data_IF_358059836281
#
_entry.id   IF_358059836281
#
_cell.length_a   1.000
_cell.length_b   1.000
_cell.length_c   1.000
_cell.angle_alpha   90.00
_cell.angle_beta   90.00
_cell.angle_gamma   90.00
#
_symmetry.space_group_name_H-M   'P 1'
#
loop_
_entity.id
_entity.type
_entity.pdbx_description
1 polymer ?
#
# COMPACT_ATOMS: atom_id res chain seq x y z
N UNK A 1 -14.58 0.42 -9.64
CA UNK A 1 -14.01 -0.89 -9.25
C UNK A 1 -13.05 -1.62 -10.15
N UNK A 2 -11.77 -1.51 -9.75
CA UNK A 2 -10.41 -1.64 -10.43
C UNK A 2 -9.94 -3.16 -10.01
N UNK A 3 -9.99 -4.10 -11.72
CA UNK A 3 -9.36 -5.42 -11.18
C UNK A 3 -8.60 -5.61 -10.70
N UNK A 4 -7.97 -6.18 -9.67
CA UNK A 4 -6.75 -6.05 -8.70
C UNK A 4 -5.47 -7.29 -10.12
N UNK A 5 -6.21 -7.84 -10.70
CA UNK A 5 -5.38 -8.80 -11.96
C UNK A 5 -4.50 -8.10 -12.88
N UNK A 6 -5.42 -6.72 -13.17
CA UNK A 6 -4.79 -5.65 -14.25
C UNK A 6 -3.54 -4.70 -13.38
N UNK A 7 -2.48 -5.33 -13.77
CA UNK A 7 -1.22 -4.27 -13.15
C UNK A 7 -1.33 -3.23 -13.54
N UNK A 8 -2.02 -2.62 -14.85
CA UNK A 8 -1.84 -1.38 -15.18
C UNK A 8 -2.99 -0.18 -14.13
N UNK A 9 -4.30 -0.71 -14.48
CA UNK A 9 -5.51 -0.36 -13.50
C UNK A 9 -4.84 -0.08 -11.97
N UNK A 10 -4.53 -1.03 -11.78
CA UNK A 10 -3.90 -1.23 -10.38
C UNK A 10 -3.10 -0.23 -10.27
N UNK A 11 -1.91 0.11 -10.57
CA UNK A 11 -1.15 1.44 -10.93
C UNK A 11 -2.04 2.19 -11.02
N UNK A 12 -2.83 2.77 -12.03
CA UNK A 12 -3.36 4.36 -12.09
C UNK A 12 -4.48 4.55 -10.83
N UNK A 13 -4.71 3.23 -10.01
CA UNK A 13 -5.71 3.35 -9.21
C UNK A 13 -4.52 4.13 -7.73
N UNK A 14 -3.23 3.47 -7.48
CA UNK A 14 -2.43 3.83 -6.82
C UNK A 14 -1.85 5.30 -6.79
N UNK A 15 -1.72 5.36 -8.21
CA UNK A 15 -1.28 6.49 -8.57
C UNK A 15 -2.24 8.09 -8.26
N UNK A 16 -3.56 7.48 -8.52
CA UNK A 16 -4.57 8.85 -7.93
C UNK A 16 -5.06 8.55 -6.50
N UNK A 17 -4.87 7.92 -5.75
CA UNK A 17 -5.13 7.64 -4.36
C UNK A 17 -4.08 7.62 -3.60
N UNK A 18 -2.52 7.68 -4.23
CA UNK A 18 -1.62 7.78 -3.24
C UNK A 18 -1.65 8.98 -2.30
N UNK A 19 -1.96 9.99 -2.48
CA UNK A 19 -1.42 11.22 -1.41
C UNK A 19 -2.59 10.60 -0.22
N UNK A 20 -3.71 9.91 -0.36
CA UNK A 20 -5.03 10.07 0.59
C UNK A 20 -4.51 8.64 1.24
N UNK A 21 -3.88 7.36 0.15
CA UNK A 21 -3.72 6.11 0.83
C UNK A 21 -2.27 6.84 2.33
N UNK A 22 -1.50 7.71 1.58
CA UNK A 22 -0.12 7.74 2.31
C UNK A 22 -0.70 8.84 3.76
N UNK A 23 -1.71 9.54 3.31
CA UNK A 23 -2.13 10.37 4.59
C UNK A 23 -2.93 9.69 6.05
N UNK A 24 -3.45 8.83 5.07
CA UNK A 24 -4.73 8.19 5.79
C UNK A 24 -4.19 6.85 6.96
N UNK A 25 -3.00 6.24 6.60
CA UNK A 25 -2.34 5.41 7.45
C UNK A 25 -1.01 5.78 7.83
N UNK A 26 -0.81 7.25 7.75
CA UNK A 26 0.37 7.59 8.28
C UNK A 26 1.72 6.99 7.53
N UNK A 27 1.63 6.45 6.43
CA UNK A 27 2.63 5.48 5.54
C UNK A 27 3.75 6.18 5.27
N UNK A 28 4.87 5.67 5.57
CA UNK A 28 6.07 5.48 5.10
C UNK A 28 6.76 5.38 3.41
N UNK A 29 5.49 5.06 2.68
CA UNK A 29 5.68 4.60 1.45
C UNK A 29 4.00 3.74 0.89
N UNK A 30 3.81 4.06 -0.20
CA UNK A 30 3.41 2.91 -0.64
C UNK A 30 3.79 2.37 -2.32
N UNK A 31 3.48 1.68 -2.99
CA UNK A 31 3.75 0.61 -3.87
C UNK A 31 2.57 -0.49 -4.46
N UNK A 32 3.05 -0.90 -5.46
CA UNK A 32 2.42 -2.33 -6.30
C UNK A 32 3.38 -3.25 -5.82
N UNK A 33 2.32 -4.79 -5.35
CA UNK A 33 2.88 -6.25 -4.82
C UNK A 33 1.63 -7.20 -5.30
N UNK A 34 2.33 -8.01 -5.51
CA UNK A 34 1.74 -9.51 -5.80
C UNK A 34 0.95 -9.94 -4.50
N UNK A 35 -0.26 -9.81 -4.62
CA UNK A 35 -1.00 -10.68 -3.69
C UNK A 35 -2.05 -11.68 -4.39
N UNK A 36 -1.84 -12.99 -3.55
CA UNK A 36 -2.40 -14.12 -4.40
C UNK A 36 -2.03 -14.03 -5.82
N UNK A 37 -3.12 -14.55 -6.65
CA UNK A 37 -3.35 -14.80 -8.23
C UNK A 37 -3.16 -13.08 -8.31
N UNK A 38 -3.69 -12.15 -8.34
CA UNK A 38 -3.18 -10.64 -8.78
C UNK A 38 -2.49 -9.73 -7.87
N UNK A 39 -3.15 -8.30 -7.44
CA UNK A 39 -1.97 -7.65 -7.12
C UNK A 39 -2.82 -6.43 -6.20
N UNK A 40 -1.71 -6.37 -5.08
CA UNK A 40 -2.32 -5.35 -4.12
C UNK A 40 -1.50 -4.07 -3.94
N UNK A 41 -2.15 -2.96 -3.49
CA UNK A 41 -1.13 -1.94 -2.65
C UNK A 41 -0.75 -2.52 -1.68
N UNK A 42 0.99 -2.37 -1.83
CA UNK A 42 1.56 -2.45 -0.73
C UNK A 42 1.49 -0.81 0.04
N UNK A 43 1.08 -0.96 1.38
CA UNK A 43 1.77 0.21 2.43
C UNK A 43 2.47 0.33 3.55
N UNK A 44 3.17 0.80 3.10
CA UNK A 44 4.61 0.63 4.09
C UNK A 44 4.81 1.55 5.28
N UNK A 45 4.48 1.03 6.27
CA UNK A 45 4.38 1.36 7.64
C UNK A 45 5.71 1.50 8.61
N UNK A 46 6.42 2.82 9.39
CA UNK A 46 6.94 2.24 9.96
C UNK A 46 6.84 2.20 11.06
N UNK A 47 5.55 1.43 11.90
CA UNK A 47 5.32 0.82 12.92
C UNK A 47 4.18 -0.11 12.98
N UNK A 48 4.32 -1.40 13.68
CA UNK A 48 3.26 -1.91 13.54
C UNK A 48 2.20 -1.44 14.39
N UNK A 49 1.90 -0.67 14.70
CA UNK A 49 1.40 0.02 15.98
C UNK A 49 0.03 0.81 14.83
N UNK A 50 0.58 0.94 13.91
CA UNK A 50 -0.23 1.50 12.59
C UNK A 50 -0.71 0.77 11.51
N UNK A 51 -0.57 0.10 11.89
CA UNK A 51 -1.36 -1.36 11.13
C UNK A 51 -2.65 -2.16 11.60
N UNK A 52 -3.68 -1.22 10.35
CA UNK A 52 -5.39 -1.81 10.51
C UNK A 52 -5.37 -3.49 10.96
N UNK A 53 -6.09 -3.63 11.84
CA UNK A 53 -6.91 -5.02 12.50
C UNK A 53 -7.71 -5.85 11.27
N UNK A 54 -8.39 -4.64 10.41
CA UNK A 54 -9.11 -5.45 9.30
C UNK A 54 -8.24 -5.56 7.79
N UNK A 55 -8.93 -6.62 6.77
CA UNK A 55 -8.82 -6.49 5.38
C UNK A 55 -9.00 -5.35 4.97
N UNK A 56 -8.26 -3.95 4.25
CA UNK A 56 -8.46 -2.67 3.84
C UNK A 56 -8.01 -3.32 2.67
N UNK A 57 -9.48 -2.80 1.35
CA UNK A 57 -9.46 -2.81 0.20
C UNK A 57 -9.77 -1.23 -0.35
N UNK A 58 -9.13 -0.86 -1.58
CA UNK A 58 -9.49 0.57 -2.10
C UNK A 58 -10.09 0.21 -3.32
N UNK A 59 -11.42 0.68 -3.78
CA UNK A 59 -11.92 0.10 -5.18
C UNK A 59 -11.91 -0.80 -5.51
N UNK A 60 -11.82 -2.29 -4.69
CA UNK A 60 -11.57 -3.26 -4.93
C UNK A 60 -10.44 -4.11 -5.08
N UNK A 61 -9.20 -3.06 -4.96
CA UNK A 61 -7.84 -3.70 -4.62
C UNK A 61 -7.76 -4.09 -3.33
N UNK A 62 -6.73 -5.08 -2.74
CA UNK A 62 -6.53 -4.98 -1.56
C UNK A 62 -5.43 -4.64 -1.53
N UNK A 63 -5.28 -3.95 0.43
CA UNK A 63 -4.59 -2.94 0.60
C UNK A 63 -3.39 -4.19 1.60
N UNK A 64 -2.39 -4.16 1.15
CA UNK A 64 -1.16 -4.99 2.26
C UNK A 64 -0.23 -4.35 3.13
N UNK A 65 -0.17 -4.88 4.22
CA UNK A 65 0.63 -3.84 5.30
C UNK A 65 2.00 -4.53 5.47
N UNK A 66 2.76 -3.66 5.30
CA UNK A 66 4.55 -3.73 5.43
C UNK A 66 4.87 -3.25 6.53
N UNK A 67 5.43 -3.52 7.44
CA UNK A 67 6.53 -3.01 9.04
C UNK A 67 7.92 -3.07 8.13
N UNK A 68 8.06 -1.71 7.84
CA UNK A 68 9.86 -1.78 6.86
C UNK A 68 10.94 -1.25 8.19
N UNK A 69 10.07 -0.78 9.56
CA UNK A 69 10.72 -0.18 10.85
C UNK A 69 11.15 0.81 10.46
N UNK A 70 11.55 1.65 11.22
CA UNK A 70 12.20 2.91 10.79
C UNK A 70 13.48 2.95 9.99
N UNK A 71 13.16 3.81 8.50
CA UNK A 71 14.43 4.12 7.80
C UNK A 71 15.40 4.75 8.32
N UNK A 72 16.55 3.80 8.49
CA UNK A 72 17.61 4.57 8.13
C UNK A 72 17.98 5.55 7.34
N UNK A 73 18.30 6.70 7.44
CA UNK A 73 18.91 7.25 6.37
C UNK A 73 20.59 7.29 6.51
N UNK A 74 20.66 6.05 5.77
CA UNK A 74 22.67 5.78 5.81
C UNK A 74 23.34 7.19 5.01
N UNK A 75 24.00 7.84 5.86
CA UNK A 75 24.89 8.68 5.65
C UNK A 75 25.22 8.92 4.21
N UNK A 76 25.87 9.33 2.89
CA UNK A 76 26.28 9.30 1.80
C UNK A 76 27.71 10.24 2.41
#
# INVERSE_FOLDING_TARGET
MVDPCDLTAVRALLERERFAIMEQFAAAGVGVGKHGNGYAIVVYLTSATSRPALDTQVEGVPLKFEVTGPFKTVPS
#
